data_IF_405377311902
#
_entry.id   IF_405377311902
#
_cell.length_a   1.000
_cell.length_b   1.000
_cell.length_c   1.000
_cell.angle_alpha   90.00
_cell.angle_beta   90.00
_cell.angle_gamma   90.00
#
_symmetry.space_group_name_H-M   'P 1'
#
loop_
_entity.id
_entity.type
_entity.pdbx_description
1 polymer ?
#
# COMPACT_ATOMS: atom_id res chain seq x y z
N UNK A 1 -30.32 12.31 -12.26
CA UNK A 1 -29.66 12.80 -13.10
C UNK A 1 -28.38 12.57 -12.04
N UNK A 2 -27.89 11.64 -12.58
CA UNK A 2 -26.40 11.08 -12.12
C UNK A 2 -25.47 11.81 -12.96
N UNK A 3 -24.90 12.98 -12.51
CA UNK A 3 -23.96 13.62 -13.38
C UNK A 3 -22.20 12.94 -13.22
N UNK A 4 -22.18 12.21 -13.73
CA UNK A 4 -20.96 11.14 -14.28
C UNK A 4 -19.97 12.26 -13.66
N UNK A 5 -19.17 11.95 -12.23
CA UNK A 5 -17.79 12.69 -12.45
C UNK A 5 -16.36 12.41 -12.98
N UNK A 6 -15.90 13.25 -13.30
CA UNK A 6 -14.49 13.13 -13.99
C UNK A 6 -13.81 12.11 -12.97
N UNK A 7 -13.52 11.22 -13.77
CA UNK A 7 -12.10 10.29 -12.49
C UNK A 7 -10.97 10.99 -12.37
N UNK A 8 -10.87 11.27 -11.06
CA UNK A 8 -9.56 11.93 -10.53
C UNK A 8 -8.55 10.97 -10.44
N UNK A 9 -7.57 11.27 -11.51
CA UNK A 9 -6.23 10.29 -11.29
C UNK A 9 -4.62 11.44 -10.43
N UNK A 10 -4.49 10.28 -9.54
CA UNK A 10 -3.01 11.11 -8.79
C UNK A 10 -2.20 11.10 -10.32
N UNK A 11 -1.43 12.20 -10.75
CA UNK A 11 -1.05 12.20 -11.24
C UNK A 11 0.67 12.80 -11.21
N UNK A 12 2.11 12.50 -11.29
CA UNK A 12 2.26 11.26 -12.04
C UNK A 12 2.68 10.11 -11.58
N UNK A 13 1.41 9.03 -11.17
CA UNK A 13 1.28 8.35 -10.34
C UNK A 13 1.93 7.26 -10.92
N UNK A 14 3.67 6.70 -10.73
CA UNK A 14 4.00 5.20 -11.34
C UNK A 14 4.09 3.87 -11.15
N UNK A 15 2.27 3.85 -11.37
CA UNK A 15 2.14 2.33 -10.99
C UNK A 15 2.82 1.12 -11.54
N UNK A 16 3.39 0.52 -11.13
CA UNK A 16 4.36 -0.45 -11.94
C UNK A 16 4.06 -2.08 -10.84
N UNK A 17 4.26 -3.60 -12.34
CA UNK A 17 4.29 -4.54 -11.30
C UNK A 17 5.38 -4.28 -10.73
N UNK A 18 5.12 -5.32 -9.26
CA UNK A 18 6.28 -5.55 -8.52
C UNK A 18 6.14 -7.07 -8.10
N UNK A 19 7.15 -7.45 -7.36
CA UNK A 19 7.10 -8.81 -7.27
C UNK A 19 6.30 -9.21 -5.77
N UNK A 20 6.33 -8.22 -4.57
CA UNK A 20 5.74 -8.10 -3.53
C UNK A 20 4.76 -6.95 -3.41
N UNK A 21 3.16 -7.17 -2.84
CA UNK A 21 2.28 -6.05 -3.63
C UNK A 21 2.70 -4.74 -2.34
N UNK A 22 2.82 -4.79 -1.08
CA UNK A 22 3.25 -3.98 -0.34
C UNK A 22 4.94 -3.20 -0.60
N UNK A 23 5.73 -3.84 -0.84
CA UNK A 23 7.50 -2.93 -1.37
C UNK A 23 6.86 -2.78 -3.00
N UNK A 24 6.31 -3.18 -3.83
CA UNK A 24 5.90 -2.44 -4.88
C UNK A 24 5.32 -1.48 -4.68
N UNK A 25 4.42 -1.02 -3.73
CA UNK A 25 3.02 -0.15 -4.20
C UNK A 25 4.11 0.99 -3.31
N UNK A 26 5.03 0.92 -2.60
CA UNK A 26 5.82 1.89 -1.69
C UNK A 26 7.03 1.85 -2.36
N UNK A 27 7.69 1.49 -3.41
CA UNK A 27 8.24 1.93 -4.54
C UNK A 27 7.41 3.26 -5.31
N UNK A 28 6.65 2.48 -5.63
CA UNK A 28 6.19 3.84 -6.30
C UNK A 28 5.09 5.16 -5.89
N UNK A 29 5.29 4.79 -4.46
CA UNK A 29 4.80 6.17 -3.50
C UNK A 29 6.46 6.84 -3.61
N UNK A 30 7.32 6.16 -3.18
CA UNK A 30 8.82 6.91 -2.63
C UNK A 30 8.90 7.71 -4.22
N UNK A 31 8.80 6.95 -5.55
CA UNK A 31 8.72 7.92 -6.86
C UNK A 31 8.10 9.35 -7.13
N UNK A 32 6.27 8.97 -6.76
CA UNK A 32 5.94 9.64 -6.80
C UNK A 32 6.37 11.17 -5.92
N UNK A 33 6.89 10.98 -4.62
CA UNK A 33 6.88 11.39 -3.34
C UNK A 33 8.77 12.72 -4.08
N UNK A 34 8.93 11.78 -5.32
CA UNK A 34 10.26 12.49 -5.44
C UNK A 34 11.80 11.86 -4.63
N UNK A 35 11.52 10.58 -4.10
CA UNK A 35 12.45 9.66 -3.22
C UNK A 35 12.73 8.63 -4.63
N UNK A 36 13.11 9.03 -5.79
CA UNK A 36 13.59 7.97 -6.91
C UNK A 36 15.35 7.49 -6.43
N UNK A 37 16.07 8.79 -6.51
CA UNK A 37 17.29 8.44 -6.36
C UNK A 37 17.61 8.18 -8.15
N UNK A 38 17.67 8.62 -9.06
CA UNK A 38 17.99 8.77 -10.17
C UNK A 38 17.06 7.51 -11.22
N UNK A 39 16.16 7.11 -10.51
CA UNK A 39 15.11 6.20 -11.53
C UNK A 39 13.85 5.80 -10.21
N UNK A 40 12.62 4.91 -10.13
CA UNK A 40 12.91 4.21 -8.93
C UNK A 40 13.35 3.36 -8.55
N UNK A 41 12.87 3.33 -6.98
CA UNK A 41 14.15 2.66 -6.01
C UNK A 41 13.77 0.98 -6.86
N UNK A 42 14.59 -0.01 -6.41
CA UNK A 42 14.23 -1.44 -6.21
C UNK A 42 13.21 -1.99 -5.05
N UNK A 43 12.42 -3.04 -5.32
CA UNK A 43 11.84 -3.41 -3.73
C UNK A 43 13.01 -3.48 -2.80
N UNK A 44 13.93 -3.79 -3.45
CA UNK A 44 15.01 -4.57 -2.02
C UNK A 44 15.57 -3.40 -0.99
N UNK A 45 15.70 -1.96 -1.78
CA UNK A 45 15.76 -1.00 -1.25
C UNK A 45 14.68 -0.16 -0.57
N UNK A 46 13.45 -0.65 -0.69
CA UNK A 46 12.01 -0.40 0.18
C UNK A 46 12.49 -1.65 1.05
N UNK A 47 12.93 -2.39 0.92
CA UNK A 47 12.44 -3.70 1.97
C UNK A 47 13.97 -2.91 3.31
N UNK A 48 14.86 -2.80 2.41
CA UNK A 48 15.98 -1.98 3.30
C UNK A 48 15.75 -1.42 4.21
N UNK A 49 15.06 -0.16 4.09
CA UNK A 49 15.06 1.28 4.16
C UNK A 49 13.12 1.40 5.61
N UNK A 50 12.58 0.30 5.02
CA UNK A 50 11.57 0.17 6.10
C UNK A 50 11.86 -0.89 6.81
N UNK A 51 13.17 -1.63 7.05
CA UNK A 51 13.52 -2.58 7.96
C UNK A 51 12.41 -3.92 8.33
N UNK A 52 12.33 -4.15 7.25
CA UNK A 52 11.38 -5.02 7.23
C UNK A 52 11.68 -6.51 6.38
N UNK A 53 13.40 -6.64 6.71
CA UNK A 53 13.43 -7.90 6.42
C UNK A 53 13.76 -8.87 7.18
N UNK A 54 13.04 -10.03 7.12
CA UNK A 54 12.44 -10.73 8.65
C UNK A 54 12.07 -11.81 7.80
N UNK A 55 11.53 -12.90 9.02
CA UNK A 55 10.66 -14.59 8.50
C UNK A 55 9.97 -14.30 9.83
N UNK A 56 8.47 -14.74 9.11
CA UNK A 56 7.47 -14.49 10.21
C UNK A 56 6.63 -16.11 9.88
N UNK A 57 6.70 -16.60 10.97
CA UNK A 57 5.50 -18.17 10.86
C UNK A 57 5.43 -17.64 11.54
N UNK A 58 3.64 -18.27 11.64
CA UNK A 58 2.60 -18.03 12.64
C UNK A 58 1.92 -19.26 11.87
N UNK A 59 1.75 -19.91 13.10
CA UNK A 59 0.55 -21.04 12.82
C UNK A 59 -0.25 -20.93 13.68
N UNK A 60 -1.96 -21.14 13.72
CA UNK A 60 -2.89 -20.65 14.27
C UNK A 60 -4.22 -21.66 13.75
N UNK A 61 -5.18 -22.18 14.72
CA UNK A 61 -6.47 -22.52 14.39
C UNK A 61 -7.46 -21.39 13.42
N UNK A 62 -7.02 -20.07 14.21
CA UNK A 62 -7.83 -18.94 13.66
C UNK A 62 -7.20 -18.01 12.24
N UNK A 63 -6.37 -18.45 11.46
CA UNK A 63 -5.52 -18.06 10.49
C UNK A 63 -6.61 -19.12 9.68
N UNK A 64 -6.76 -18.89 7.75
CA UNK A 64 -7.22 -19.33 7.07
C UNK A 64 -6.33 -18.90 5.39
N UNK A 65 -5.50 -19.70 5.32
CA UNK A 65 -5.13 -20.92 5.69
C UNK A 65 -4.54 -21.36 7.59
N UNK A 66 -4.36 -22.29 8.01
CA UNK A 66 -3.85 -22.26 9.72
C UNK A 66 -2.33 -21.92 9.53
N UNK A 67 -1.41 -21.59 8.62
CA UNK A 67 -0.06 -21.60 8.61
C UNK A 67 -0.46 -19.89 7.51
N UNK A 68 0.31 -19.06 8.51
CA UNK A 68 1.14 -17.76 7.73
C UNK A 68 2.39 -17.74 7.72
N UNK A 69 3.10 -17.77 6.37
CA UNK A 69 4.41 -17.37 6.27
C UNK A 69 4.57 -16.24 5.46
N UNK A 70 5.72 -15.56 6.10
CA UNK A 70 5.66 -14.35 4.94
C UNK A 70 7.19 -13.74 4.96
N UNK A 71 7.54 -13.21 4.45
CA UNK A 71 9.30 -12.60 4.24
C UNK A 71 9.15 -11.31 4.68
N UNK A 72 8.67 -10.64 5.06
CA UNK A 72 8.62 -9.68 5.92
C UNK A 72 8.36 -9.29 7.23
N UNK A 73 7.92 -8.63 7.70
CA UNK A 73 8.31 -7.56 8.86
C UNK A 73 6.57 -6.99 8.70
N UNK A 74 5.50 -7.21 10.19
CA UNK A 74 4.50 -6.82 9.49
C UNK A 74 4.13 -5.42 9.64
N UNK A 75 5.34 -4.36 10.01
CA UNK A 75 4.69 -3.21 9.34
C UNK A 75 5.32 -2.18 8.85
N UNK A 76 5.76 -3.00 7.21
CA UNK A 76 6.54 -1.67 6.36
C UNK A 76 5.92 -0.98 5.83
N UNK A 77 4.88 -1.25 5.86
CA UNK A 77 3.77 0.33 4.73
C UNK A 77 3.78 1.27 5.86
N UNK A 78 3.76 0.75 7.34
CA UNK A 78 3.68 2.26 8.67
C UNK A 78 5.61 2.59 8.64
N UNK A 79 6.27 1.46 9.09
CA UNK A 79 7.58 1.67 9.36
C UNK A 79 8.92 2.97 8.10
N UNK A 80 8.09 2.46 7.35
CA UNK A 80 9.35 2.79 6.20
C UNK A 80 8.32 4.90 6.04
N UNK A 81 7.80 4.79 5.70
CA UNK A 81 7.42 6.46 6.02
C UNK A 81 8.23 7.35 7.21
N UNK A 82 7.96 6.33 8.35
CA UNK A 82 8.13 6.84 9.66
C UNK A 82 9.67 6.87 10.00
N UNK A 83 10.48 5.58 9.41
CA UNK A 83 11.63 6.08 9.24
C UNK A 83 12.29 6.86 8.46
N UNK A 84 11.98 7.48 7.26
CA UNK A 84 12.26 8.79 6.27
C UNK A 84 12.17 10.01 7.36
N UNK A 85 11.66 10.15 8.50
CA UNK A 85 10.58 11.01 8.87
C UNK A 85 9.70 11.49 8.55
N UNK A 86 8.74 10.92 7.30
CA UNK A 86 7.19 11.03 7.50
C UNK A 86 6.18 10.73 8.32
N UNK A 87 5.17 11.23 8.04
CA UNK A 87 3.94 10.39 8.94
C UNK A 87 3.03 9.57 7.97
N UNK A 88 2.83 8.54 8.78
CA UNK A 88 1.58 7.43 8.66
C UNK A 88 1.05 7.49 9.34
N UNK A 89 -0.49 6.94 8.73
CA UNK A 89 -1.36 6.68 9.96
C UNK A 89 -2.11 5.24 8.97
N UNK A 90 -2.44 4.53 9.62
CA UNK A 90 -3.58 3.93 9.54
C UNK A 90 -4.90 4.19 10.03
N UNK A 91 -5.68 4.02 8.84
CA UNK A 91 -7.04 3.93 9.75
C UNK A 91 -7.77 2.81 9.27
N UNK A 92 -9.10 2.43 9.76
CA UNK A 92 -9.38 1.40 9.75
C UNK A 92 -11.25 1.56 10.07
N UNK A 93 -12.34 1.08 9.22
CA UNK A 93 -13.96 1.08 9.80
C UNK A 93 -14.56 -0.06 9.08
N UNK A 94 -15.78 -0.56 9.69
CA UNK A 94 -16.34 -1.49 8.66
C UNK A 94 -17.52 -0.39 8.22
N UNK A 95 -17.63 0.68 8.24
CA UNK A 95 -18.57 1.18 7.05
C UNK A 95 -18.25 1.80 5.85
N UNK A 96 -18.16 0.89 4.63
CA UNK A 96 -17.55 1.05 3.75
C UNK A 96 -17.62 2.66 2.69
N UNK A 97 -18.72 3.20 3.23
CA UNK A 97 -19.35 4.58 2.79
C UNK A 97 -17.98 5.60 2.87
N UNK A 98 -17.84 5.43 4.92
CA UNK A 98 -16.79 6.15 5.51
C UNK A 98 -15.48 5.86 4.79
N UNK A 99 -15.32 4.27 4.65
CA UNK A 99 -13.98 4.43 4.76
C UNK A 99 -13.38 4.44 2.68
N UNK A 100 -14.11 4.49 2.21
CA UNK A 100 -14.42 4.84 0.60
C UNK A 100 -14.46 6.90 0.87
N UNK A 101 -15.03 7.32 1.43
CA UNK A 101 -14.78 8.71 1.72
C UNK A 101 -13.57 9.37 2.00
N UNK A 102 -13.03 8.56 2.65
CA UNK A 102 -11.31 8.92 3.18
C UNK A 102 -10.63 8.79 2.00
N UNK A 103 -10.72 7.41 1.10
CA UNK A 103 -10.09 7.75 -0.15
C UNK A 103 -9.48 8.47 -1.09
N UNK A 104 -10.96 9.06 -1.38
CA UNK A 104 -11.53 9.97 -2.32
C UNK A 104 -11.48 11.59 -1.80
N UNK A 105 -11.34 11.69 -0.63
CA UNK A 105 -10.61 13.31 0.43
C UNK A 105 -9.37 12.80 -0.67
N UNK A 106 -8.41 11.99 -0.65
CA UNK A 106 -7.17 12.55 -0.66
C UNK A 106 -6.77 12.36 -1.51
N UNK A 107 -7.11 11.62 -2.58
CA UNK A 107 -7.00 11.29 -4.08
C UNK A 107 -7.77 12.56 -4.94
N UNK A 108 -8.87 13.37 -4.14
CA UNK A 108 -9.44 14.46 -4.80
C UNK A 108 -8.46 15.75 -4.25
N UNK A 109 -7.14 15.52 -3.10
CA UNK A 109 -6.35 16.33 -2.87
C UNK A 109 -4.64 15.99 -4.01
N UNK A 110 -4.96 14.92 -5.37
CA UNK A 110 -3.23 14.75 -5.34
C UNK A 110 -2.63 14.18 -4.74
N UNK A 111 -3.33 13.34 -3.44
CA UNK A 111 -2.17 12.31 -3.31
C UNK A 111 -2.83 10.83 -2.98
N UNK A 112 -1.95 9.67 -3.35
CA UNK A 112 -2.34 8.54 -3.30
C UNK A 112 -2.44 8.16 -1.92
N UNK A 113 -2.96 6.55 -1.92
CA UNK A 113 -3.51 5.96 -0.82
C UNK A 113 -3.36 5.02 -1.22
N UNK A 114 -2.74 4.29 0.06
CA UNK A 114 -2.03 2.57 0.37
C UNK A 114 -3.82 1.81 0.75
N UNK A 115 -4.21 0.93 0.10
CA UNK A 115 -5.37 0.01 0.50
C UNK A 115 -5.37 -1.20 1.11
N UNK A 116 -4.94 -1.72 2.22
CA UNK A 116 -5.10 -3.22 2.37
C UNK A 116 -7.16 -3.52 2.07
N UNK A 117 -6.67 -4.58 1.26
CA UNK A 117 -8.17 -4.85 0.90
C UNK A 117 -7.73 -6.79 0.92
N UNK A 118 -8.65 -7.59 1.52
CA UNK A 118 -8.85 -8.94 1.02
C UNK A 118 -8.70 -8.90 -0.80
N UNK A 119 -7.71 -9.75 -1.34
CA UNK A 119 -8.01 -10.47 -2.60
C UNK A 119 -9.00 -11.26 -2.60
N UNK A 120 -9.40 -11.78 -1.64
CA UNK A 120 -10.53 -12.95 -2.25
C UNK A 120 -11.56 -12.07 -2.03
N UNK A 121 -12.17 -10.26 -2.13
CA UNK A 121 -12.93 -9.74 -2.00
C UNK A 121 -12.73 -8.61 -2.85
N UNK A 122 -11.99 -8.95 -3.72
CA UNK A 122 -11.88 -7.88 -4.97
C UNK A 122 -12.13 -9.10 -6.39
N UNK A 123 -12.33 -8.08 -7.08
CA UNK A 123 -13.27 -8.95 -8.49
C UNK A 123 -11.54 -9.58 -9.14
N UNK A 124 -12.08 -10.75 -9.86
CA UNK A 124 -10.77 -11.39 -10.52
C UNK A 124 -10.63 -10.92 -11.45
N UNK A 125 -9.58 -10.63 -11.96
CA UNK A 125 -9.22 -9.85 -13.08
C UNK A 125 -9.54 -11.45 -13.97
N UNK A 126 -10.25 -11.04 -14.54
CA UNK A 126 -10.57 -11.81 -16.24
C UNK A 126 -9.48 -11.73 -17.16
#
# INVERSE_FOLDING_TARGET
MTTSRASVQVSPYPHRTGGHCGSGALRDLLEWAGLGWDGPPIEGLVFTLGGALGLSYVRSPNLFPPLYLVGRGGELELDLPRRLGGTAQQRATDDPTEGWSWVRSEVDQGRPVMVWADIAELPTCE
#
